data_IF_049596872238
#
_entry.id   IF_049596872238
#
_cell.length_a   1.000
_cell.length_b   1.000
_cell.length_c   1.000
_cell.angle_alpha   90.00
_cell.angle_beta   90.00
_cell.angle_gamma   90.00
#
_symmetry.space_group_name_H-M   'P 1'
#
loop_
_entity.id
_entity.type
_entity.pdbx_description
1 polymer ?
#
# COMPACT_ATOMS: atom_id res chain seq x y z
N UNK A 1 6.13 33.50 -1.51
CA UNK A 1 6.62 32.40 -0.89
C UNK A 1 5.71 31.81 0.32
N UNK A 2 4.77 32.04 0.18
CA UNK A 2 4.04 31.31 1.67
C UNK A 2 2.68 30.16 0.81
N UNK A 3 2.32 29.55 0.06
CA UNK A 3 1.49 28.87 0.04
C UNK A 3 2.02 27.46 -0.22
N UNK A 4 3.51 27.29 -0.49
CA UNK A 4 3.53 25.62 -0.45
C UNK A 4 4.07 25.02 1.00
N UNK A 5 4.67 26.17 2.03
CA UNK A 5 4.94 25.89 3.53
C UNK A 5 3.02 25.36 4.02
N UNK A 6 2.53 25.92 3.76
CA UNK A 6 1.10 26.17 4.46
C UNK A 6 0.48 24.53 4.02
N UNK A 7 0.94 24.55 2.81
CA UNK A 7 0.59 23.49 1.95
C UNK A 7 0.48 22.15 2.83
N UNK A 8 1.90 21.96 2.74
CA UNK A 8 2.76 20.88 3.63
C UNK A 8 2.38 20.54 4.99
N UNK A 9 1.85 21.82 5.83
CA UNK A 9 1.62 22.06 6.78
C UNK A 9 0.17 21.18 7.51
N UNK A 10 -0.65 21.63 6.98
CA UNK A 10 -1.80 20.94 6.76
C UNK A 10 -1.87 19.33 6.44
N UNK A 11 -1.14 19.13 5.06
CA UNK A 11 -1.17 17.74 4.76
C UNK A 11 -0.23 17.17 6.12
N UNK A 12 0.89 17.66 7.17
CA UNK A 12 1.67 17.15 7.87
C UNK A 12 0.33 16.68 9.24
N UNK A 13 -0.36 17.71 9.60
CA UNK A 13 -1.02 17.85 10.62
C UNK A 13 -2.12 16.58 10.74
N UNK A 14 -2.71 16.31 9.15
CA UNK A 14 -3.51 15.60 8.99
C UNK A 14 -3.10 13.88 8.91
N UNK A 15 -1.68 13.78 8.75
CA UNK A 15 -0.61 13.03 8.89
C UNK A 15 -0.48 12.51 10.41
N UNK A 16 -0.76 13.40 11.61
CA UNK A 16 -0.52 12.87 13.11
C UNK A 16 -1.74 12.71 13.00
N UNK A 17 -2.64 12.77 12.27
CA UNK A 17 -4.35 12.11 13.20
C UNK A 17 -4.05 10.52 12.64
N UNK A 18 -3.60 10.24 11.80
CA UNK A 18 -3.26 9.19 10.55
C UNK A 18 -2.66 8.17 11.22
N UNK A 19 -1.16 8.80 12.04
CA UNK A 19 -0.39 7.90 12.87
C UNK A 19 -1.05 7.45 14.31
N UNK A 20 -1.97 8.32 14.12
CA UNK A 20 -2.25 8.01 16.17
C UNK A 20 -3.71 7.29 16.03
N UNK A 21 -4.48 7.14 15.16
CA UNK A 21 -5.39 6.38 14.50
C UNK A 21 -6.46 7.02 15.12
N UNK A 22 -6.44 8.23 14.78
CA UNK A 22 -7.26 9.02 15.82
C UNK A 22 -8.87 9.06 15.06
N UNK A 23 -9.14 9.22 16.07
CA UNK A 23 -11.24 9.53 15.38
C UNK A 23 -11.25 11.13 14.32
N UNK A 24 -10.66 11.96 14.50
CA UNK A 24 -10.57 12.95 13.61
C UNK A 24 -10.04 12.95 12.35
N UNK A 25 -9.30 11.98 12.10
CA UNK A 25 -9.06 11.87 10.55
C UNK A 25 -9.55 12.62 9.97
N UNK A 26 -11.19 11.90 9.82
CA UNK A 26 -12.12 12.02 8.53
C UNK A 26 -12.34 13.48 8.60
N UNK A 27 -12.60 13.92 9.73
CA UNK A 27 -12.94 15.45 9.93
C UNK A 27 -11.32 16.06 9.52
N UNK A 28 -10.43 15.68 9.36
CA UNK A 28 -9.01 16.67 9.23
C UNK A 28 -9.21 16.38 7.37
N UNK A 29 -9.18 15.35 7.19
CA UNK A 29 -9.33 15.40 5.45
C UNK A 29 -10.23 16.21 5.09
N UNK A 30 -12.00 16.56 5.75
CA UNK A 30 -12.44 17.39 5.06
C UNK A 30 -12.39 18.60 5.64
N UNK A 31 -11.66 19.39 6.45
CA UNK A 31 -10.86 20.68 6.31
C UNK A 31 -9.73 20.97 5.22
N UNK A 32 -9.25 19.69 4.18
CA UNK A 32 -8.40 19.94 3.19
C UNK A 32 -8.93 20.21 1.90
N UNK A 33 -8.39 20.99 1.28
CA UNK A 33 -8.85 21.50 -0.39
C UNK A 33 -8.63 19.94 -1.64
N UNK A 34 -9.84 19.67 -2.36
CA UNK A 34 -9.86 18.94 -2.92
C UNK A 34 -8.14 17.86 -3.55
N UNK A 35 -7.21 18.84 -3.91
CA UNK A 35 -5.85 18.70 -4.76
C UNK A 35 -5.38 17.71 -3.47
N UNK A 36 -5.39 18.64 -2.24
CA UNK A 36 -4.74 18.48 -0.99
C UNK A 36 -4.94 17.07 -0.33
N UNK A 37 -6.02 16.33 -0.59
CA UNK A 37 -7.41 15.33 0.07
C UNK A 37 -6.31 14.29 -0.85
N UNK A 38 -6.76 14.57 -2.68
CA UNK A 38 -6.06 13.27 -3.07
C UNK A 38 -4.22 13.18 -3.11
N UNK A 39 -3.45 14.07 -2.54
CA UNK A 39 -2.33 14.31 -2.35
C UNK A 39 -1.86 13.18 -1.27
N UNK A 40 -2.63 13.42 -0.62
CA UNK A 40 -2.53 12.60 0.71
C UNK A 40 -3.17 11.54 0.90
N UNK A 41 -3.67 11.12 0.09
CA UNK A 41 -4.60 9.64 0.29
C UNK A 41 -3.41 8.91 -0.57
N UNK A 42 -2.93 9.18 -1.67
CA UNK A 42 -1.68 8.81 -2.79
C UNK A 42 -0.41 8.73 -2.15
N UNK A 43 -0.15 9.78 -1.16
CA UNK A 43 0.96 9.61 0.07
C UNK A 43 0.73 8.73 1.48
N UNK A 44 -0.01 8.27 1.61
CA UNK A 44 -0.60 7.42 2.85
C UNK A 44 -0.64 5.71 1.61
N UNK A 45 -1.20 6.00 0.97
CA UNK A 45 -0.74 4.48 -0.08
C UNK A 45 1.29 4.09 -0.18
N UNK A 46 1.43 5.02 -0.61
CA UNK A 46 2.62 4.75 -0.53
C UNK A 46 4.06 4.59 0.50
N UNK A 47 3.49 5.36 1.56
CA UNK A 47 3.60 5.35 3.15
C UNK A 47 3.33 3.77 3.50
N UNK A 48 2.42 3.59 3.34
CA UNK A 48 1.83 1.97 3.98
C UNK A 48 2.68 1.08 3.18
N UNK A 49 3.07 1.35 2.06
CA UNK A 49 3.58 0.25 0.66
C UNK A 49 4.94 -0.22 1.71
N UNK A 50 5.63 0.94 1.78
CA UNK A 50 7.01 1.31 2.15
C UNK A 50 6.67 0.41 3.36
N UNK A 51 6.20 0.73 4.32
CA UNK A 51 5.68 0.23 6.03
C UNK A 51 5.47 -1.02 5.67
N UNK A 52 4.55 -1.55 5.48
CA UNK A 52 3.75 -2.43 5.52
C UNK A 52 4.94 -3.73 4.53
N UNK A 53 5.70 -3.83 3.08
CA UNK A 53 6.20 -4.78 2.28
C UNK A 53 6.93 -4.62 2.66
N UNK A 54 8.18 -2.80 2.33
CA UNK A 54 9.65 -2.94 2.39
C UNK A 54 9.96 -3.06 3.56
N UNK A 55 9.63 -2.30 4.58
CA UNK A 55 9.78 -2.35 5.55
C UNK A 55 9.86 -4.00 6.82
N UNK A 56 8.97 -4.63 6.00
CA UNK A 56 8.81 -6.25 6.49
C UNK A 56 7.42 -6.39 7.66
N UNK A 57 6.37 -5.22 7.34
CA UNK A 57 5.34 -5.23 8.62
C UNK A 57 4.29 -5.58 8.07
N UNK A 58 3.95 -6.70 7.67
CA UNK A 58 2.80 -7.03 7.03
C UNK A 58 1.87 -8.17 8.01
N UNK A 59 0.93 -7.79 8.44
CA UNK A 59 0.31 -8.62 9.63
C UNK A 59 -0.26 -9.65 8.69
N UNK A 60 -0.44 -10.74 9.34
CA UNK A 60 -1.52 -11.76 8.30
C UNK A 60 -2.52 -12.73 9.56
N UNK A 61 -3.82 -12.60 9.19
CA UNK A 61 -4.36 -13.62 10.02
C UNK A 61 -5.21 -14.36 9.55
N UNK A 62 -4.76 -15.98 9.59
CA UNK A 62 -5.40 -17.04 8.62
C UNK A 62 -4.87 -16.91 7.13
N UNK A 63 -3.83 -16.34 6.94
CA UNK A 63 -3.14 -16.27 5.43
C UNK A 63 -3.87 -15.31 4.66
N UNK A 64 -4.70 -14.20 5.33
CA UNK A 64 -5.33 -13.34 4.64
C UNK A 64 -4.39 -11.86 5.54
N UNK A 65 -4.12 -10.83 4.56
CA UNK A 65 -3.11 -9.67 5.11
C UNK A 65 -4.25 -8.97 5.95
N UNK A 66 -3.99 -8.20 6.82
CA UNK A 66 -5.07 -7.11 7.51
C UNK A 66 -4.70 -5.85 7.40
N UNK A 67 -5.51 -4.98 6.73
CA UNK A 67 -5.32 -3.81 6.49
C UNK A 67 -5.24 -3.02 7.43
N UNK A 68 -4.25 -1.54 7.94
CA UNK A 68 -4.34 -1.05 9.13
C UNK A 68 -5.46 -0.09 8.94
N UNK A 69 -6.22 -0.04 10.36
CA UNK A 69 -7.77 0.39 10.19
C UNK A 69 -7.87 2.10 10.00
N UNK A 70 -6.56 2.50 10.27
CA UNK A 70 -6.24 3.96 9.31
C UNK A 70 -6.25 3.94 7.89
N UNK A 71 -6.10 3.00 7.45
CA UNK A 71 -5.64 2.72 6.05
C UNK A 71 -7.30 2.33 5.76
N UNK A 72 -8.01 1.57 6.18
CA UNK A 72 -9.25 1.30 5.32
C UNK A 72 -10.01 2.78 6.13
N UNK A 73 -10.25 3.84 7.11
CA UNK A 73 -10.23 4.93 6.65
C UNK A 73 -10.23 5.93 5.58
N UNK A 74 -9.01 5.54 5.11
CA UNK A 74 -8.38 6.19 3.81
C UNK A 74 -8.85 5.76 2.29
N UNK A 75 -9.12 4.53 2.58
CA UNK A 75 -9.64 4.02 1.26
C UNK A 75 -11.11 4.28 1.16
N UNK A 76 -11.56 4.04 2.39
CA UNK A 76 -13.26 4.27 2.50
C UNK A 76 -13.42 6.07 1.99
N UNK A 77 -12.72 6.53 2.44
CA UNK A 77 -12.72 8.38 2.17
C UNK A 77 -12.84 7.92 0.49
N UNK A 78 -11.42 7.99 0.03
CA UNK A 78 -11.22 7.86 -1.61
C UNK A 78 -12.24 7.52 -2.12
N UNK A 79 -12.80 6.41 -1.82
CA UNK A 79 -14.38 5.77 -2.65
C UNK A 79 -15.25 6.61 -2.33
N UNK A 80 -15.23 7.25 -1.46
CA UNK A 80 -17.12 8.15 -1.36
C UNK A 80 -16.91 9.31 -1.74
N UNK A 81 -15.24 10.21 -1.89
CA UNK A 81 -15.40 11.39 -2.55
C UNK A 81 -14.78 11.36 -3.82
N UNK A 82 -13.92 9.85 -4.83
CA UNK A 82 -13.04 10.54 -5.64
C UNK A 82 -13.36 8.90 -6.32
N UNK A 83 -15.11 8.10 -6.09
CA UNK A 83 -14.79 6.67 -6.98
C UNK A 83 -13.76 6.06 -6.34
N UNK A 84 -12.79 5.84 -5.54
CA UNK A 84 -11.80 4.91 -5.75
C UNK A 84 -10.60 5.10 -6.59
N UNK A 85 -10.81 6.26 -7.11
CA UNK A 85 -9.96 6.57 -8.41
C UNK A 85 -8.77 6.49 -8.12
N UNK A 86 -7.77 6.50 -7.21
CA UNK A 86 -6.71 6.91 -6.59
C UNK A 86 -6.42 5.62 -6.24
N UNK A 87 -6.89 4.75 -5.46
CA UNK A 87 -6.70 3.45 -4.72
C UNK A 87 -6.54 2.30 -6.45
N UNK A 88 -7.44 2.62 -7.39
CA UNK A 88 -7.19 2.18 -8.87
C UNK A 88 -5.79 2.07 -9.28
N UNK A 89 -5.12 3.48 -9.79
CA UNK A 89 -4.30 3.78 -9.98
C UNK A 89 -3.01 3.18 -9.25
N UNK A 90 -3.22 3.14 -7.87
CA UNK A 90 -2.47 2.83 -7.24
C UNK A 90 -2.35 0.94 -7.22
N UNK A 91 -3.11 0.60 -7.53
CA UNK A 91 -3.21 -0.95 -7.77
C UNK A 91 -3.05 -1.24 -9.33
N UNK A 92 -3.26 -0.15 -9.98
CA UNK A 92 -2.28 -0.50 -11.16
C UNK A 92 -1.05 -0.48 -11.30
N UNK A 93 -0.44 0.85 -10.78
CA UNK A 93 1.36 1.11 -10.21
C UNK A 93 1.55 -0.30 -10.36
N UNK A 94 0.94 -0.79 -8.75
CA UNK A 94 1.60 -1.86 -8.12
C UNK A 94 1.39 -3.56 -8.75
N UNK A 95 0.35 -3.45 -9.87
CA UNK A 95 0.47 -4.67 -10.63
C UNK A 95 1.59 -4.46 -11.65
N UNK A 96 2.18 -3.57 -12.23
CA UNK A 96 3.08 -3.05 -13.32
C UNK A 96 4.47 -3.38 -12.17
N UNK A 97 4.70 -2.41 -11.29
CA UNK A 97 5.87 -2.82 -10.80
C UNK A 97 6.35 -4.76 -10.00
N UNK A 98 4.80 -5.07 -9.94
CA UNK A 98 4.62 -6.94 -9.49
C UNK A 98 5.28 -7.45 -10.40
N UNK A 99 4.69 -7.00 -11.87
CA UNK A 99 5.11 -8.03 -13.29
C UNK A 99 6.85 -8.19 -13.43
N UNK A 100 7.16 -6.52 -13.40
CA UNK A 100 8.24 -6.05 -13.77
C UNK A 100 9.54 -6.77 -13.29
N UNK A 101 9.05 -6.84 -11.55
CA UNK A 101 9.93 -7.54 -10.46
C UNK A 101 10.16 -9.07 -11.33
N UNK A 102 8.98 -9.64 -11.03
CA UNK A 102 9.22 -11.40 -11.62
C UNK A 102 9.92 -11.13 -13.00
N UNK A 103 10.00 -10.35 -13.75
CA UNK A 103 10.65 -10.90 -15.08
C UNK A 103 12.18 -10.56 -15.09
N UNK A 104 12.41 -9.30 -13.96
CA UNK A 104 13.70 -9.49 -13.40
C UNK A 104 14.50 -10.74 -12.68
N UNK A 105 13.63 -11.23 -12.19
CA UNK A 105 13.83 -12.06 -11.48
C UNK A 105 14.23 -13.38 -12.43
N UNK A 106 13.06 -14.06 -13.14
CA UNK A 106 13.28 -14.61 -14.60
C UNK A 106 14.59 -14.49 -15.23
N UNK A 107 14.97 -13.53 -15.39
CA UNK A 107 16.34 -12.83 -16.28
C UNK A 107 17.59 -13.48 -15.76
N UNK A 108 17.24 -13.65 -14.23
CA UNK A 108 18.69 -13.22 -13.82
C UNK A 108 18.16 -14.38 -12.49
N UNK A 109 18.43 -15.68 -12.48
CA UNK A 109 18.07 -16.59 -11.36
C UNK A 109 18.96 -17.00 -10.66
N UNK A 110 20.18 -16.22 -11.19
CA UNK A 110 21.77 -16.78 -10.34
C UNK A 110 21.74 -17.00 -8.98
N UNK A 111 20.78 -16.87 -8.20
CA UNK A 111 20.98 -17.17 -6.76
C UNK A 111 20.18 -18.11 -6.26
N UNK A 112 19.64 -19.48 -7.12
CA UNK A 112 18.77 -20.00 -6.41
C UNK A 112 19.60 -20.68 -5.32
N UNK A 113 19.04 -21.16 -4.08
CA UNK A 113 19.68 -21.55 -2.65
C UNK A 113 20.54 -22.90 -2.82
N UNK A 114 21.42 -22.99 -3.87
CA UNK A 114 22.76 -24.20 -3.51
C UNK A 114 23.52 -23.73 -3.38
N UNK A 115 24.14 -23.22 -1.78
CA UNK A 115 24.72 -23.77 -0.93
C UNK A 115 24.37 -24.90 0.21
N UNK A 116 24.28 -25.99 -0.28
CA UNK A 116 24.60 -27.23 0.43
C UNK A 116 23.60 -27.66 1.59
N UNK A 117 22.75 -27.79 1.07
CA UNK A 117 21.67 -29.15 1.84
C UNK A 117 20.08 -29.26 1.27
N UNK A 118 19.38 -30.01 0.21
CA UNK A 118 19.04 -30.70 0.21
C UNK A 118 17.63 -30.36 0.08
N UNK A 119 17.07 -29.52 0.15
CA UNK A 119 15.81 -29.92 -0.94
C UNK A 119 15.75 -28.98 -2.39
N UNK A 120 15.15 -29.61 -3.48
CA UNK A 120 15.56 -28.77 -4.67
C UNK A 120 14.15 -27.63 -5.09
N UNK A 121 13.97 -25.94 -4.54
CA UNK A 121 12.99 -25.16 -4.55
C UNK A 121 12.72 -25.02 -5.63
N UNK A 122 11.51 -25.40 -6.38
CA UNK A 122 11.48 -24.84 -7.98
C UNK A 122 11.27 -23.47 -8.16
N UNK A 123 11.96 -23.37 -9.54
CA UNK A 123 12.09 -21.85 -10.36
C UNK A 123 11.18 -21.15 -9.84
N UNK A 124 9.54 -21.51 -10.10
CA UNK A 124 8.46 -20.62 -10.16
C UNK A 124 8.41 -20.45 -8.25
N UNK A 125 8.82 -21.51 -7.59
CA UNK A 125 8.21 -21.24 -6.07
C UNK A 125 9.22 -20.10 -5.61
N UNK A 126 10.78 -20.43 -5.60
CA UNK A 126 11.51 -19.10 -5.14
C UNK A 126 11.21 -17.86 -5.79
N UNK A 127 10.63 -17.66 -6.84
CA UNK A 127 10.28 -16.31 -7.66
C UNK A 127 8.93 -15.79 -6.91
N UNK A 128 8.33 -16.66 -6.35
CA UNK A 128 6.75 -16.31 -5.52
C UNK A 128 6.92 -15.85 -4.26
N UNK A 129 7.98 -16.57 -3.63
CA UNK A 129 8.38 -16.63 -2.34
C UNK A 129 9.07 -14.95 -2.46
N UNK A 130 9.94 -14.11 -3.69
CA UNK A 130 10.52 -13.46 -3.43
C UNK A 130 9.85 -11.77 -3.54
N UNK A 131 8.44 -11.92 -4.01
CA UNK A 131 7.50 -10.86 -3.93
C UNK A 131 6.28 -11.48 -3.61
N UNK A 132 5.99 -12.08 -2.52
CA UNK A 132 4.70 -12.50 -1.84
C UNK A 132 4.49 -11.66 -1.05
N UNK A 133 5.13 -10.95 -0.41
CA UNK A 133 4.69 -9.39 0.56
C UNK A 133 4.01 -8.48 -0.68
N UNK A 134 4.37 -8.28 -1.50
CA UNK A 134 3.87 -7.08 -2.72
C UNK A 134 2.37 -7.89 -2.97
N UNK A 135 2.71 -9.29 -3.65
CA UNK A 135 1.01 -9.82 -3.67
C UNK A 135 0.19 -10.06 -3.05
N UNK A 136 0.62 -10.43 -1.45
CA UNK A 136 -0.60 -10.52 -0.46
C UNK A 136 -0.94 -8.93 0.17
N UNK A 137 -0.39 -7.74 -0.35
CA UNK A 137 -0.57 -6.32 0.32
C UNK A 137 -1.63 -6.03 -1.20
N UNK A 138 -1.70 -6.20 -2.65
CA UNK A 138 -2.24 -6.18 -3.44
C UNK A 138 -3.33 -6.61 -3.18
N UNK A 139 -3.53 -8.50 -3.10
CA UNK A 139 -4.71 -9.22 -2.88
C UNK A 139 -5.66 -8.23 -1.74
N UNK A 140 -4.93 -7.89 -0.16
CA UNK A 140 -5.50 -7.70 0.57
C UNK A 140 -6.15 -5.66 0.27
N UNK A 141 -5.87 -5.51 -1.07
CA UNK A 141 -6.07 -3.94 -1.35
C UNK A 141 -7.02 -4.33 -2.52
N UNK A 142 -7.12 -5.17 -3.38
CA UNK A 142 -8.40 -6.01 -4.06
C UNK A 142 -9.62 -6.22 -3.27
N UNK A 143 -9.37 -6.94 -2.44
CA UNK A 143 -10.36 -7.72 -1.57
C UNK A 143 -10.89 -6.56 -0.49
N UNK A 144 -10.24 -5.49 -0.38
CA UNK A 144 -11.00 -4.39 0.23
C UNK A 144 -12.71 -4.09 -0.20
N UNK A 145 -13.71 -5.27 0.00
CA UNK A 145 -14.40 -4.85 -0.11
C UNK A 145 -15.54 -3.77 -0.48
N UNK A 146 -15.89 -3.31 -1.29
CA UNK A 146 -16.56 -2.05 -1.64
C UNK A 146 -17.76 -1.97 -0.55
N UNK A 147 -17.86 -2.66 0.35
CA UNK A 147 -19.82 -2.21 1.03
C UNK A 147 -19.94 -0.62 1.65
N UNK A 148 -20.95 -0.73 0.67
CA UNK A 148 -21.74 0.67 0.69
C UNK A 148 -22.41 0.60 1.92
N UNK A 149 -22.53 1.29 3.02
CA UNK A 149 -23.14 1.55 4.29
C UNK A 149 -24.32 2.03 3.88
#
# INVERSE_FOLDING_TARGET
MQSKDLFYQDLQEVFKYYLKNDSYLKGALDGLKQHERRSFISSILSYEYQNLVEDGNLERQKYKVILPKNLIIVLTYDKYNFDGEILANFVEDLEFELQHREMELYDDPCVYGYEEDEEEMDEEEWVQDQVEDIRDFLDALKDFKWTKC
#
